data_IF_505033431741
#
_entry.id   IF_505033431741
#
_cell.length_a   1.000
_cell.length_b   1.000
_cell.length_c   1.000
_cell.angle_alpha   90.00
_cell.angle_beta   90.00
_cell.angle_gamma   90.00
#
_symmetry.space_group_name_H-M   'P 1'
#
loop_
_entity.id
_entity.type
_entity.pdbx_description
1 polymer ?
#
# COMPACT_ATOMS: atom_id res chain seq x y z
N UNK A 1 4.40 -17.94 -15.52
CA UNK A 1 3.75 -18.81 -15.36
C UNK A 1 3.25 -19.54 -16.87
N UNK A 2 3.10 -20.73 -16.95
CA UNK A 2 2.95 -21.33 -19.09
C UNK A 2 1.58 -20.67 -18.76
N UNK A 3 1.14 -21.09 -20.10
CA UNK A 3 -0.26 -20.70 -20.53
C UNK A 3 -1.00 -22.07 -19.96
N UNK A 4 -1.19 -23.02 -20.67
CA UNK A 4 -1.62 -24.05 -19.81
C UNK A 4 -2.25 -24.41 -18.52
N UNK A 5 -1.07 -24.00 -17.07
CA UNK A 5 -1.35 -23.63 -16.21
C UNK A 5 -2.84 -22.58 -15.54
N UNK A 6 -2.52 -21.49 -16.49
CA UNK A 6 -3.31 -20.23 -16.39
C UNK A 6 -5.08 -20.95 -17.05
N UNK A 7 -5.09 -22.01 -17.31
CA UNK A 7 -6.44 -22.17 -17.97
C UNK A 7 -7.39 -23.14 -16.73
N UNK A 8 -6.60 -23.84 -15.64
CA UNK A 8 -7.07 -24.72 -14.63
C UNK A 8 -7.84 -23.52 -13.65
N UNK A 9 -8.95 -24.16 -13.23
CA UNK A 9 -10.01 -23.58 -12.07
C UNK A 9 -9.22 -23.00 -11.02
N UNK A 10 -8.61 -21.49 -11.12
CA UNK A 10 -7.85 -21.26 -9.90
C UNK A 10 -8.38 -20.51 -8.75
N UNK A 11 -8.49 -20.10 -7.77
CA UNK A 11 -9.11 -19.56 -6.83
C UNK A 11 -7.88 -18.05 -7.19
N UNK A 12 -7.69 -17.82 -8.53
CA UNK A 12 -6.57 -16.73 -8.65
C UNK A 12 -7.63 -15.90 -9.98
N UNK A 13 -8.29 -14.80 -10.01
CA UNK A 13 -8.83 -14.46 -10.95
C UNK A 13 -8.27 -13.41 -11.46
N UNK A 14 -7.77 -12.99 -12.45
CA UNK A 14 -7.42 -11.76 -12.82
C UNK A 14 -8.34 -11.06 -13.69
N UNK A 15 -9.01 -9.84 -12.58
CA UNK A 15 -9.42 -9.33 -13.17
C UNK A 15 -8.60 -8.01 -13.74
N UNK A 16 -8.44 -7.17 -14.87
CA UNK A 16 -8.29 -6.91 -15.85
C UNK A 16 -8.33 -5.43 -15.56
N UNK A 17 -7.47 -4.12 -14.68
CA UNK A 17 -8.51 -2.86 -14.58
C UNK A 17 -7.18 -2.06 -14.71
N UNK A 18 -7.71 -0.90 -15.23
CA UNK A 18 -7.16 0.47 -16.16
C UNK A 18 -6.87 0.18 -17.98
N UNK A 19 -7.99 0.98 -18.33
CA UNK A 19 -7.72 1.25 -19.60
C UNK A 19 -6.71 2.06 -20.18
N UNK A 20 -5.65 1.47 -21.14
CA UNK A 20 -4.75 2.49 -21.69
C UNK A 20 -4.87 3.97 -21.49
N UNK A 21 -4.17 5.07 -21.03
CA UNK A 21 -4.67 6.16 -21.14
C UNK A 21 -5.66 6.58 -20.29
N UNK A 22 -5.77 6.22 -19.09
CA UNK A 22 -6.91 5.91 -17.75
C UNK A 22 -6.42 6.35 -16.76
N UNK A 23 -6.53 7.56 -16.08
CA UNK A 23 -5.72 8.03 -14.40
C UNK A 23 -6.04 6.34 -13.45
N UNK A 24 -5.02 6.37 -12.61
CA UNK A 24 -5.12 5.07 -12.11
C UNK A 24 -5.66 5.56 -10.47
N UNK A 25 -5.45 6.68 -10.52
CA UNK A 25 -5.97 7.02 -9.22
C UNK A 25 -7.74 7.12 -9.52
N UNK A 26 -8.58 7.69 -10.60
CA UNK A 26 -9.69 7.45 -10.75
C UNK A 26 -9.98 5.67 -10.96
N UNK A 27 -9.68 4.78 -11.16
CA UNK A 27 -9.50 3.91 -11.01
C UNK A 27 -9.74 2.95 -9.72
N UNK A 28 -8.78 3.18 -8.69
CA UNK A 28 -8.07 2.47 -7.94
C UNK A 28 -9.03 2.70 -6.50
N UNK A 29 -9.59 4.13 -6.44
CA UNK A 29 -10.25 4.87 -5.57
C UNK A 29 -11.46 4.11 -5.06
N UNK A 30 -12.47 4.08 -6.16
CA UNK A 30 -13.66 3.31 -6.40
C UNK A 30 -13.44 1.64 -5.45
N UNK A 31 -12.25 1.12 -6.00
CA UNK A 31 -11.99 -0.27 -6.07
C UNK A 31 -11.58 -0.89 -4.31
N UNK A 32 -10.77 0.10 -3.62
CA UNK A 32 -10.09 0.35 -2.33
C UNK A 32 -11.52 0.61 -1.48
N UNK A 33 -12.33 1.89 -1.49
CA UNK A 33 -13.69 1.95 -1.05
C UNK A 33 -14.59 0.99 -0.87
N UNK A 34 -15.10 -0.08 -1.98
CA UNK A 34 -15.42 -1.38 -2.29
C UNK A 34 -14.94 -2.29 -1.43
N UNK A 35 -13.52 -2.47 -1.07
CA UNK A 35 -12.77 -3.63 -0.36
C UNK A 35 -13.04 -3.11 1.39
N UNK A 36 -12.55 -1.24 1.51
CA UNK A 36 -13.05 -1.88 2.83
C UNK A 36 -14.36 -1.92 3.21
N UNK A 37 -15.81 -1.55 2.57
CA UNK A 37 -16.78 -1.79 2.94
C UNK A 37 -17.07 -3.44 2.78
N UNK A 38 -16.23 -4.44 2.10
CA UNK A 38 -16.38 -5.66 2.02
C UNK A 38 -15.09 -6.31 3.24
N UNK A 39 -14.32 -5.44 4.01
CA UNK A 39 -13.89 -5.78 5.29
C UNK A 39 -14.78 -5.66 6.44
N UNK A 40 -15.45 -4.94 6.01
CA UNK A 40 -16.59 -4.49 7.54
C UNK A 40 -17.92 -5.51 7.33
N UNK A 41 -17.46 -6.51 6.19
CA UNK A 41 -18.97 -7.70 5.73
C UNK A 41 -19.96 -6.70 4.68
N UNK A 42 -20.56 -7.83 4.11
CA UNK A 42 -21.54 -7.01 3.44
C UNK A 42 -22.58 -8.76 3.49
N UNK A 43 -24.25 -8.34 3.40
CA UNK A 43 -24.71 -9.30 3.03
C UNK A 43 -24.76 -9.65 1.36
N UNK A 44 -24.21 -10.90 0.53
CA UNK A 44 -24.73 -11.19 -0.52
C UNK A 44 -25.14 -12.62 -0.76
N UNK A 45 -26.51 -11.96 -1.87
CA UNK A 45 -26.96 -13.65 -2.34
C UNK A 45 -26.23 -14.37 -3.33
N UNK A 46 -25.88 -15.68 -2.47
CA UNK A 46 -24.88 -16.82 -3.19
C UNK A 46 -25.72 -17.98 -2.96
N UNK A 47 -26.00 -18.60 -4.53
CA UNK A 47 -26.86 -19.62 -4.92
C UNK A 47 -28.40 -19.66 -3.90
N UNK A 48 -29.01 -18.35 -4.59
CA UNK A 48 -30.16 -18.09 -3.61
C UNK A 48 -30.01 -17.96 -1.82
N UNK A 49 -29.10 -18.07 -1.07
CA UNK A 49 -29.15 -17.99 0.24
C UNK A 49 -28.01 -16.48 0.14
N UNK A 50 -28.78 -15.54 1.48
CA UNK A 50 -28.46 -14.49 2.00
C UNK A 50 -27.12 -14.80 2.80
N UNK A 51 -26.01 -14.52 2.36
CA UNK A 51 -24.73 -14.75 2.53
C UNK A 51 -23.84 -13.91 3.40
N UNK A 52 -23.19 -14.06 4.75
CA UNK A 52 -22.57 -12.38 5.29
C UNK A 52 -21.07 -12.71 4.82
N UNK A 53 -20.74 -12.17 4.00
CA UNK A 53 -18.77 -12.04 3.27
C UNK A 53 -18.18 -11.23 3.33
N UNK A 54 -17.50 -11.63 4.29
CA UNK A 54 -16.37 -10.80 4.77
C UNK A 54 -14.55 -10.76 3.87
N UNK A 55 -14.20 -10.06 2.96
CA UNK A 55 -13.20 -10.43 2.53
C UNK A 55 -12.48 -8.55 2.53
N UNK A 56 -10.79 -8.81 2.51
CA UNK A 56 -9.98 -7.86 2.93
C UNK A 56 -8.86 -8.25 1.24
N UNK A 57 -7.90 -7.09 1.52
CA UNK A 57 -6.87 -6.70 0.56
C UNK A 57 -5.55 -7.46 1.07
N UNK A 58 -5.13 -8.49 0.23
CA UNK A 58 -3.97 -9.39 1.16
C UNK A 58 -2.77 -8.85 0.43
N UNK A 59 -2.67 -8.76 -0.52
CA UNK A 59 -1.60 -7.78 -1.19
C UNK A 59 -1.30 -7.29 -2.50
N UNK A 60 -0.77 -6.27 -2.25
CA UNK A 60 -0.57 -5.27 -3.83
C UNK A 60 1.07 -5.59 -4.27
N UNK A 61 0.75 -5.99 -5.54
CA UNK A 61 2.31 -6.00 -6.09
C UNK A 61 2.11 -4.94 -7.34
N UNK A 62 3.17 -3.72 -7.07
CA UNK A 62 3.25 -2.32 -7.90
C UNK A 62 5.06 -2.08 -7.93
N UNK A 63 5.39 -2.08 -9.23
CA UNK A 63 6.50 -1.77 -9.59
C UNK A 63 7.28 -0.14 -8.49
N UNK A 64 8.43 0.09 -8.18
CA UNK A 64 9.25 0.72 -7.22
C UNK A 64 8.56 2.25 -6.99
N UNK A 65 8.12 2.76 -7.82
CA UNK A 65 7.61 4.47 -7.92
C UNK A 65 6.07 4.16 -7.98
N UNK A 66 5.70 3.86 -8.15
CA UNK A 66 3.93 3.38 -8.29
C UNK A 66 3.93 2.62 -6.89
N UNK A 67 4.20 1.71 -5.93
CA UNK A 67 4.00 0.83 -4.95
C UNK A 67 4.74 1.98 -4.19
N UNK A 68 5.21 2.83 -3.73
CA UNK A 68 5.59 4.05 -2.81
C UNK A 68 4.54 4.77 -3.09
N UNK A 69 4.27 5.04 -4.41
CA UNK A 69 3.14 6.28 -4.25
C UNK A 69 1.68 5.67 -3.37
N UNK A 70 1.58 4.61 -3.75
CA UNK A 70 0.46 3.59 -2.85
C UNK A 70 0.66 4.02 -1.11
N UNK A 71 1.19 3.54 -1.23
CA UNK A 71 1.77 3.43 0.15
C UNK A 71 2.01 5.07 1.13
N UNK A 72 1.73 6.03 0.40
CA UNK A 72 2.07 7.17 1.06
C UNK A 72 3.90 7.31 1.29
N UNK A 73 5.08 6.56 0.68
CA UNK A 73 6.28 6.51 1.00
C UNK A 73 6.92 7.03 -0.43
N UNK A 74 7.77 8.12 0.02
CA UNK A 74 8.34 9.14 -0.84
C UNK A 74 9.53 8.04 -1.89
N UNK A 75 9.93 8.33 -2.67
CA UNK A 75 10.80 7.65 -3.80
C UNK A 75 12.08 7.30 -3.16
N UNK A 76 13.14 6.33 -3.93
CA UNK A 76 14.23 6.02 -3.96
C UNK A 76 15.33 7.45 -3.48
N UNK A 77 15.13 8.99 -3.86
CA UNK A 77 15.43 9.94 -3.59
C UNK A 77 15.47 10.25 -1.83
N UNK A 78 14.36 9.89 -0.96
CA UNK A 78 14.21 10.13 -0.03
C UNK A 78 15.60 9.58 1.24
N UNK A 79 15.69 10.01 2.44
CA UNK A 79 16.59 9.21 3.27
C UNK A 79 15.91 7.62 3.19
N UNK A 80 15.02 7.66 3.83
CA UNK A 80 14.20 6.04 4.29
C UNK A 80 13.15 5.78 2.87
N UNK A 81 13.38 6.07 1.74
CA UNK A 81 12.88 5.54 0.47
C UNK A 81 12.35 4.31 0.34
N UNK A 82 12.67 3.59 0.95
CA UNK A 82 12.19 1.83 1.30
C UNK A 82 10.71 2.27 2.17
N UNK A 83 9.52 1.15 0.96
CA UNK A 83 8.41 1.01 1.26
C UNK A 83 8.21 -0.17 2.31
N UNK A 84 9.75 -0.76 2.57
CA UNK A 84 9.58 -2.31 3.34
C UNK A 84 10.38 -1.83 4.47
N UNK A 85 11.72 -1.50 4.77
CA UNK A 85 12.31 -1.16 5.46
C UNK A 85 12.57 0.33 5.51
N UNK A 86 13.13 0.82 6.93
CA UNK A 86 13.66 1.96 7.32
C UNK A 86 15.17 2.24 7.00
N UNK A 87 15.61 1.59 6.40
CA UNK A 87 17.15 1.98 5.66
C UNK A 87 17.41 3.24 5.22
N UNK A 88 18.31 3.89 6.07
CA UNK A 88 18.57 5.03 5.32
C UNK A 88 19.89 4.94 4.17
N UNK A 89 19.27 5.99 2.87
CA UNK A 89 19.63 5.53 1.84
C UNK A 89 21.57 5.60 1.71
N UNK A 90 22.10 6.70 2.69
CA UNK A 90 23.57 6.43 2.84
C UNK A 90 24.38 4.79 3.23
N UNK A 91 23.26 4.09 4.24
CA UNK A 91 23.64 2.47 4.37
C UNK A 91 22.83 1.81 3.66
N UNK A 92 22.50 1.74 2.23
CA UNK A 92 20.93 0.82 1.63
C UNK A 92 21.92 0.11 1.06
N UNK A 93 23.50 -0.22 0.57
CA UNK A 93 24.64 -1.22 0.57
C UNK A 93 25.32 -1.77 1.19
N UNK A 94 24.62 -1.72 3.16
CA UNK A 94 24.83 -2.52 3.73
C UNK A 94 24.35 -3.68 3.80
N UNK A 95 25.09 -5.28 3.89
CA UNK A 95 24.85 -6.59 4.06
C UNK A 95 24.29 -6.81 5.32
N UNK A 96 25.19 -5.85 6.26
CA UNK A 96 24.97 -6.83 7.76
C UNK A 96 23.88 -6.10 8.16
N UNK A 97 22.69 -5.59 7.43
CA UNK A 97 21.73 -5.21 8.24
C UNK A 97 20.45 -6.37 8.40
N UNK A 98 20.01 -6.23 9.59
CA UNK A 98 18.70 -7.02 10.49
C UNK A 98 17.50 -6.08 9.59
N UNK A 99 17.45 -6.50 8.52
CA UNK A 99 15.55 -6.05 7.73
C UNK A 99 14.83 -6.28 8.75
N UNK A 100 14.94 -7.60 9.67
CA UNK A 100 13.43 -7.34 10.14
C UNK A 100 13.33 -6.29 11.71
N UNK A 101 14.72 -5.72 12.25
CA UNK A 101 14.66 -4.90 13.41
C UNK A 101 14.41 -3.67 12.42
N UNK A 102 14.77 -3.44 11.08
CA UNK A 102 14.28 -1.62 10.54
C UNK A 102 13.22 -2.29 9.46
N UNK A 103 12.13 -3.23 10.13
CA UNK A 103 11.43 -3.00 8.93
C UNK A 103 10.48 -2.32 8.96
N UNK A 104 9.27 -1.84 8.33
CA UNK A 104 8.44 -0.64 8.15
C UNK A 104 7.07 -1.59 7.77
N UNK A 105 6.97 -1.27 9.18
CA UNK A 105 5.44 -1.99 9.94
C UNK A 105 4.22 -1.11 9.36
N UNK A 106 3.33 -1.43 8.76
CA UNK A 106 2.28 -0.76 8.54
C UNK A 106 1.41 0.39 10.17
N UNK A 107 1.16 -0.19 11.04
CA UNK A 107 0.93 0.10 12.32
C UNK A 107 1.81 0.83 12.80
N UNK A 108 3.35 1.04 12.95
CA UNK A 108 4.37 2.22 12.92
C UNK A 108 4.59 3.52 12.04
N UNK A 109 3.99 2.45 10.70
CA UNK A 109 3.87 3.92 9.77
C UNK A 109 2.77 4.75 9.78
N UNK A 110 1.68 3.82 9.98
CA UNK A 110 0.21 4.83 10.99
C UNK A 110 0.69 5.84 12.06
N UNK A 111 1.06 5.57 12.62
CA UNK A 111 2.16 6.39 14.11
C UNK A 111 2.89 7.57 13.44
N UNK A 112 3.71 7.11 12.56
CA UNK A 112 4.60 8.08 12.06
C UNK A 112 3.50 9.58 11.31
N UNK A 113 2.76 8.93 10.20
CA UNK A 113 1.78 9.56 9.74
C UNK A 113 0.84 10.44 10.64
N UNK A 114 0.18 9.82 12.00
CA UNK A 114 -0.34 10.53 13.14
C UNK A 114 0.12 12.35 13.46
N UNK A 115 1.47 11.44 14.14
CA UNK A 115 3.00 12.31 14.34
C UNK A 115 3.01 13.58 13.11
N UNK A 116 3.60 12.91 11.98
CA UNK A 116 3.17 14.03 11.23
C UNK A 116 2.36 15.38 11.00
N UNK A 117 1.01 14.74 10.34
CA UNK A 117 -0.51 15.59 10.98
C UNK A 117 -0.56 16.35 11.89
N UNK A 118 -0.28 15.85 13.46
CA UNK A 118 -0.50 16.65 14.16
C UNK A 118 0.62 17.57 14.81
N UNK A 119 1.72 17.22 13.90
CA UNK A 119 2.71 18.46 14.27
C UNK A 119 2.37 20.02 14.25
N UNK A 120 2.51 20.80 14.77
CA UNK A 120 2.01 22.39 15.32
C UNK A 120 2.07 23.26 13.80
N UNK A 121 3.65 22.98 13.56
CA UNK A 121 4.30 23.80 12.13
C UNK A 121 4.25 23.28 10.78
N UNK A 122 4.54 23.47 9.28
CA UNK A 122 4.58 23.14 8.52
C UNK A 122 6.02 22.70 8.35
N UNK A 123 7.31 23.30 9.20
CA UNK A 123 8.55 23.16 9.41
C UNK A 123 8.51 21.83 10.04
N UNK A 124 8.38 21.15 11.17
CA UNK A 124 8.30 20.31 11.76
C UNK A 124 7.57 18.78 10.91
N UNK A 125 6.61 19.25 10.02
CA UNK A 125 5.64 18.26 9.29
C UNK A 125 6.95 17.83 8.67
N UNK A 126 7.37 19.30 7.86
CA UNK A 126 8.61 18.66 6.72
C UNK A 126 9.12 17.97 7.04
N UNK A 127 9.70 17.95 8.52
CA UNK A 127 11.02 17.24 9.26
C UNK A 127 10.49 15.77 9.53
N UNK A 128 9.60 15.61 10.29
CA UNK A 128 9.20 14.25 9.91
C UNK A 128 8.89 13.67 8.92
N UNK A 129 8.26 14.35 8.06
CA UNK A 129 8.25 13.71 6.39
C UNK A 129 9.13 13.20 5.70
N UNK A 130 10.79 14.30 5.88
CA UNK A 130 12.19 14.09 5.77
C UNK A 130 12.69 12.95 6.02
N UNK A 131 12.37 12.78 7.56
CA UNK A 131 13.37 11.57 8.50
C UNK A 131 12.50 10.04 7.99
N UNK A 132 11.77 10.15 7.96
CA UNK A 132 11.06 8.77 7.50
C UNK A 132 10.21 8.90 5.95
N UNK A 133 10.48 9.87 5.13
CA UNK A 133 10.21 9.70 4.07
C UNK A 133 8.60 9.34 3.89
N UNK A 134 8.13 9.89 4.71
CA UNK A 134 6.64 10.23 4.17
C UNK A 134 6.58 11.16 3.50
N UNK A 135 5.12 10.81 2.50
CA UNK A 135 4.58 12.12 1.63
C UNK A 135 3.64 13.00 2.64
N UNK A 136 3.49 14.20 2.13
CA UNK A 136 2.50 14.74 2.62
C UNK A 136 1.06 14.90 2.75
N UNK A 137 0.55 13.37 2.02
CA UNK A 137 -0.42 13.13 1.76
C UNK A 137 -0.76 11.51 2.98
N UNK A 138 -1.95 10.80 2.81
CA UNK A 138 -2.09 9.49 3.06
C UNK A 138 -1.67 9.08 2.02
N UNK A 139 -1.59 7.53 2.69
CA UNK A 139 -1.46 6.49 1.48
C UNK A 139 -2.76 6.18 1.05
N UNK A 140 -3.11 5.86 -0.68
CA UNK A 140 -4.06 5.36 -1.13
C UNK A 140 -4.78 4.39 -0.81
N UNK A 141 -4.29 3.66 -0.10
CA UNK A 141 -4.60 2.58 0.44
C UNK A 141 -5.44 2.23 1.68
N UNK A 142 -4.91 3.57 2.52
CA UNK A 142 -5.71 3.54 3.88
C UNK A 142 -7.26 4.50 4.21
#
# INVERSE_FOLDING_TARGET
MPFDNRKRLRNHFVLGFVPFGGDFDDFIRPFISDMKRLEQGIVMNVLKEDCWIVAGLGCITADLPQGNDLTGIKRHGAIKGCRTCLVAKENATDENLDIASISRYHHITDTQFEDMFAAPTLMQRSDIAKEYGLRNSLPVLD
#
